data_IF_719814346569
#
_entry.id   IF_719814346569
#
_cell.length_a   1.000
_cell.length_b   1.000
_cell.length_c   1.000
_cell.angle_alpha   90.00
_cell.angle_beta   90.00
_cell.angle_gamma   90.00
#
_symmetry.space_group_name_H-M   'P 1'
#
loop_
_entity.id
_entity.type
_entity.pdbx_description
1 polymer ?
#
# COMPACT_ATOMS: atom_id res chain seq x y z
N UNK A 1 4.30 -8.03 1.76
CA UNK A 1 4.94 -8.18 0.14
C UNK A 1 3.80 -8.03 -0.60
N UNK A 2 4.50 -7.05 -1.50
CA UNK A 2 2.97 -6.63 -2.20
C UNK A 2 2.51 -7.17 -3.45
N UNK A 3 1.20 -6.51 -3.61
CA UNK A 3 0.94 -7.48 -4.55
C UNK A 3 1.15 -7.88 -5.66
N UNK A 4 0.55 -8.98 -5.95
CA UNK A 4 1.17 -9.76 -6.85
C UNK A 4 2.16 -10.67 -6.95
N UNK A 5 3.01 -10.42 -6.15
CA UNK A 5 4.11 -11.52 -5.89
C UNK A 5 3.47 -12.94 -5.81
N UNK A 6 2.90 -13.37 -5.81
CA UNK A 6 1.96 -15.14 -5.41
C UNK A 6 0.98 -15.00 -6.20
N UNK A 7 0.63 -13.99 -7.37
CA UNK A 7 -0.17 -14.20 -8.25
C UNK A 7 0.30 -15.65 -9.57
N UNK A 8 -0.69 -16.35 -9.73
CA UNK A 8 -2.62 -16.10 -9.64
C UNK A 8 -3.06 -16.47 -8.10
N UNK A 9 -2.12 -17.38 -7.54
CA UNK A 9 -2.41 -18.10 -6.12
C UNK A 9 -3.72 -17.44 -5.15
N UNK A 10 -2.88 -15.77 -5.03
CA UNK A 10 -4.02 -14.65 -4.42
C UNK A 10 -2.77 -13.64 -4.65
N UNK A 11 -4.12 -12.05 -4.64
CA UNK A 11 -4.05 -11.28 -4.72
C UNK A 11 -4.24 -10.23 -3.00
N UNK A 12 -3.71 -11.33 -1.82
CA UNK A 12 -3.60 -10.75 -0.82
C UNK A 12 -2.55 -10.50 -0.37
N UNK A 13 -2.02 -8.98 0.21
CA UNK A 13 -0.70 -8.54 0.66
C UNK A 13 -0.38 -9.99 1.57
N UNK A 14 0.63 -10.60 1.58
CA UNK A 14 1.26 -12.11 1.96
C UNK A 14 2.75 -10.97 3.20
N UNK A 15 2.52 -11.57 4.85
CA UNK A 15 3.68 -10.79 5.54
C UNK A 15 4.43 -11.81 5.47
N UNK A 16 5.51 -11.98 5.98
CA UNK A 16 6.83 -12.79 6.57
C UNK A 16 7.25 -12.28 7.81
N UNK A 17 6.93 -13.09 8.97
CA UNK A 17 7.27 -13.11 10.07
C UNK A 17 8.76 -13.79 10.63
N UNK A 18 9.63 -12.99 11.00
CA UNK A 18 10.89 -13.74 11.60
C UNK A 18 10.76 -13.36 13.26
N UNK A 19 10.58 -15.07 14.03
CA UNK A 19 11.04 -14.99 15.42
C UNK A 19 12.35 -15.66 15.58
N UNK A 20 13.13 -15.10 17.12
CA UNK A 20 14.34 -16.39 17.97
C UNK A 20 13.63 -17.10 18.73
N UNK A 21 14.20 -17.81 19.47
CA UNK A 21 13.89 -18.23 20.82
C UNK A 21 14.51 -17.56 22.14
N UNK A 22 15.11 -16.80 22.27
CA UNK A 22 16.08 -15.80 22.66
C UNK A 22 14.85 -15.10 24.14
N UNK A 23 14.26 -15.91 24.70
CA UNK A 23 12.83 -15.08 25.59
C UNK A 23 11.88 -14.67 25.27
N UNK A 24 11.39 -13.71 25.58
CA UNK A 24 10.13 -13.14 25.13
C UNK A 24 10.13 -11.78 24.71
N UNK A 25 9.27 -11.93 23.75
CA UNK A 25 9.45 -10.55 23.12
C UNK A 25 9.11 -9.48 23.47
N UNK A 26 10.12 -8.11 23.28
CA UNK A 26 9.67 -6.88 23.80
C UNK A 26 9.21 -5.95 22.78
N UNK A 27 9.67 -6.27 21.75
CA UNK A 27 9.72 -5.28 20.68
C UNK A 27 9.67 -6.16 19.34
N UNK A 28 8.39 -5.13 18.21
CA UNK A 28 8.26 -5.89 17.34
C UNK A 28 9.18 -5.03 16.24
N UNK A 29 9.57 -5.54 14.82
CA UNK A 29 10.26 -4.27 14.37
C UNK A 29 9.30 -4.62 12.65
N UNK A 30 8.72 -3.78 12.24
CA UNK A 30 8.24 -4.14 11.36
C UNK A 30 8.99 -3.36 10.01
N UNK A 31 8.58 -3.82 8.70
CA UNK A 31 9.66 -3.08 7.23
C UNK A 31 8.59 -3.16 6.34
N UNK A 32 7.72 -2.34 6.03
CA UNK A 32 7.11 -2.15 4.54
C UNK A 32 8.35 -2.42 3.12
N UNK A 33 8.05 -3.20 2.33
CA UNK A 33 8.48 -3.86 1.19
C UNK A 33 7.78 -3.01 0.12
N UNK A 34 8.84 -1.63 -0.78
CA UNK A 34 7.92 -0.95 -1.51
C UNK A 34 7.67 -1.43 -2.64
N UNK A 35 6.81 -0.99 -3.63
CA UNK A 35 6.44 -1.17 -5.38
C UNK A 35 7.82 -0.64 -5.88
N UNK A 36 8.22 -1.15 -7.01
CA UNK A 36 9.53 -0.09 -7.75
C UNK A 36 8.75 0.90 -8.53
N UNK A 37 9.29 1.98 -8.60
CA UNK A 37 8.74 3.36 -9.27
C UNK A 37 7.78 2.87 -10.81
N UNK A 38 6.68 3.53 -10.34
CA UNK A 38 5.61 3.37 -12.04
C UNK A 38 4.88 1.99 -11.46
N UNK A 39 4.72 1.09 -10.36
CA UNK A 39 4.45 -0.47 -10.79
C UNK A 39 3.05 0.11 -9.37
N UNK A 40 2.00 -0.67 -9.77
CA UNK A 40 0.76 -0.69 -9.00
C UNK A 40 1.23 -2.24 -8.19
N UNK A 41 1.51 -3.35 -9.27
CA UNK A 41 1.31 -4.59 -8.54
C UNK A 41 2.81 -5.28 -9.44
N UNK A 42 3.06 -6.65 -8.88
CA UNK A 42 4.17 -7.47 -9.74
C UNK A 42 3.41 -8.21 -11.19
N UNK A 43 3.85 -8.80 -11.75
CA UNK A 43 3.11 -9.43 -12.74
C UNK A 43 4.04 -10.87 -13.28
N UNK A 44 3.37 -11.59 -13.84
CA UNK A 44 4.27 -13.00 -14.54
C UNK A 44 5.73 -12.31 -15.66
N UNK A 45 5.43 -11.28 -16.44
CA UNK A 45 6.22 -10.55 -17.39
C UNK A 45 6.96 -9.93 -16.45
N UNK A 46 6.73 -9.17 -14.63
CA UNK A 46 7.13 -8.62 -13.62
C UNK A 46 7.34 -8.93 -12.96
N UNK A 47 8.54 -10.11 -12.37
CA UNK A 47 8.29 -10.54 -11.00
C UNK A 47 9.16 -9.65 -10.41
N UNK A 48 9.15 -9.69 -9.05
CA UNK A 48 9.69 -9.50 -7.73
C UNK A 48 11.25 -10.00 -8.36
N UNK A 49 12.32 -8.88 -7.98
CA UNK A 49 13.43 -9.18 -8.19
C UNK A 49 14.34 -9.05 -6.27
N UNK A 50 15.27 -9.73 -6.69
CA UNK A 50 16.59 -10.22 -5.12
C UNK A 50 16.52 -9.09 -4.88
N UNK A 51 17.14 -7.79 -6.01
CA UNK A 51 17.79 -6.50 -6.04
C UNK A 51 16.80 -5.55 -4.96
N UNK A 52 15.50 -5.92 -5.48
CA UNK A 52 14.74 -4.96 -4.18
C UNK A 52 14.59 -5.01 -3.09
N UNK A 53 15.29 -6.14 -2.40
CA UNK A 53 15.02 -6.30 -0.83
C UNK A 53 16.58 -5.68 -0.17
N UNK A 54 17.15 -5.06 -1.66
CA UNK A 54 18.13 -4.70 -1.23
C UNK A 54 18.48 -3.74 0.30
N UNK A 55 17.51 -2.51 0.03
CA UNK A 55 17.79 -1.91 0.84
C UNK A 55 17.14 -2.17 2.34
N UNK A 56 16.14 -3.63 2.34
CA UNK A 56 15.87 -4.00 3.98
C UNK A 56 16.52 -4.62 3.94
N UNK A 57 17.67 -5.79 3.22
CA UNK A 57 19.27 -6.39 3.79
C UNK A 57 20.12 -5.48 4.54
N UNK A 58 20.29 -4.35 4.19
CA UNK A 58 21.03 -3.27 4.45
C UNK A 58 20.52 -2.86 6.18
N UNK A 59 19.30 -2.56 6.32
CA UNK A 59 18.54 -2.15 7.06
C UNK A 59 18.84 -3.11 8.36
N UNK A 60 18.30 -4.42 7.80
CA UNK A 60 17.98 -5.83 8.81
C UNK A 60 19.59 -5.80 10.26
N UNK A 61 20.72 -5.32 9.41
CA UNK A 61 21.56 -5.41 10.62
C UNK A 61 21.57 -4.25 11.36
N UNK A 62 20.92 -3.25 11.03
CA UNK A 62 21.24 -1.42 11.75
C UNK A 62 19.82 -0.93 12.35
N UNK A 63 18.83 -2.33 12.08
CA UNK A 63 17.35 -1.56 12.70
C UNK A 63 17.05 -0.35 13.44
N UNK A 64 16.61 0.51 12.61
CA UNK A 64 16.38 2.01 12.90
C UNK A 64 15.39 2.28 11.91
N UNK A 65 14.34 3.16 12.58
CA UNK A 65 13.04 3.77 12.42
C UNK A 65 13.60 4.95 10.94
N UNK A 66 12.33 4.35 10.23
CA UNK A 66 12.70 5.24 8.76
C UNK A 66 11.05 5.01 8.14
N UNK A 67 11.42 6.06 7.27
CA UNK A 67 9.45 5.50 6.09
C UNK A 67 9.35 4.56 5.91
N UNK A 68 9.94 3.57 6.17
CA UNK A 68 9.77 2.07 5.59
C UNK A 68 9.51 1.50 6.72
N UNK A 69 10.18 1.43 8.17
CA UNK A 69 10.46 0.43 9.54
C UNK A 69 10.43 1.08 10.74
N UNK A 70 9.31 0.37 11.24
CA UNK A 70 8.80 1.26 12.35
C UNK A 70 8.75 0.31 13.64
N UNK A 71 8.56 1.01 14.84
CA UNK A 71 9.37 -0.21 16.03
C UNK A 71 7.73 0.06 16.84
N UNK A 72 7.32 -1.31 17.23
CA UNK A 72 6.55 -1.28 18.00
C UNK A 72 6.67 -2.15 19.12
N UNK A 73 6.55 -1.76 20.57
CA UNK A 73 6.57 -2.06 21.94
C UNK A 73 4.82 -3.75 21.87
N UNK A 74 5.37 -4.90 22.47
CA UNK A 74 5.20 -6.24 22.72
C UNK A 74 3.36 -6.04 23.45
N UNK A 75 4.06 -5.00 24.06
CA UNK A 75 2.56 -4.84 25.15
C UNK A 75 1.31 -4.21 24.70
N UNK A 76 1.78 -2.91 23.35
CA UNK A 76 1.00 -2.60 22.65
C UNK A 76 0.02 -3.63 21.85
N UNK A 77 1.06 -4.50 21.56
CA UNK A 77 0.28 -5.07 20.40
C UNK A 77 -0.30 -6.24 21.16
N UNK A 78 -0.25 -6.46 22.37
CA UNK A 78 -1.07 -7.43 23.46
C UNK A 78 -2.28 -6.65 24.06
N UNK A 79 -2.51 -5.29 24.01
CA UNK A 79 -3.66 -4.35 24.58
C UNK A 79 -4.21 -4.18 23.35
N UNK A 80 -4.05 -4.61 21.84
CA UNK A 80 -4.37 -4.37 20.60
C UNK A 80 -5.10 -5.88 20.48
N UNK A 81 -5.50 -7.25 21.27
CA UNK A 81 -5.66 -8.27 20.87
C UNK A 81 -4.62 -8.90 19.92
N UNK A 82 -3.50 -8.49 20.41
CA UNK A 82 -2.87 -9.37 19.88
C UNK A 82 -2.67 -8.88 18.19
N UNK A 83 -3.24 -7.87 17.58
CA UNK A 83 -3.18 -7.94 16.30
C UNK A 83 -1.91 -7.42 15.81
N UNK A 84 -1.16 -8.10 14.69
CA UNK A 84 -0.07 -7.52 13.96
C UNK A 84 -0.15 -7.12 12.88
N UNK A 85 -1.38 -6.75 12.40
CA UNK A 85 -1.67 -5.67 11.12
C UNK A 85 -1.65 -4.33 11.48
N UNK A 86 -0.28 -4.10 11.67
CA UNK A 86 0.25 -2.70 12.27
C UNK A 86 0.31 -1.72 10.94
N UNK A 87 -0.32 -1.04 10.49
CA UNK A 87 0.12 0.04 8.93
C UNK A 87 0.87 0.57 9.24
N UNK A 88 2.13 1.39 8.51
CA UNK A 88 3.27 1.87 8.34
C UNK A 88 2.81 3.44 8.85
N UNK A 89 2.81 3.85 9.81
CA UNK A 89 2.73 4.77 10.11
C UNK A 89 3.00 7.08 9.58
N UNK A 90 3.81 6.22 8.64
CA UNK A 90 4.24 7.32 7.70
C UNK A 90 4.36 6.93 6.30
N UNK A 91 2.89 5.76 6.00
CA UNK A 91 2.43 5.56 4.60
C UNK A 91 2.09 6.46 4.22
N UNK A 92 2.15 6.27 2.84
CA UNK A 92 1.26 7.53 1.93
C UNK A 92 -0.22 6.88 2.05
N UNK A 93 -1.08 8.05 2.06
CA UNK A 93 -2.33 7.70 2.42
C UNK A 93 -2.70 6.95 0.93
N UNK A 94 -3.35 5.64 1.17
CA UNK A 94 -3.41 4.87 -0.27
C UNK A 94 -5.04 5.74 -0.38
N UNK A 95 -5.35 5.92 -2.07
CA UNK A 95 -6.71 6.65 -2.20
C UNK A 95 -7.72 5.68 -1.94
N UNK A 96 -7.59 4.07 -1.61
CA UNK A 96 -8.78 3.73 -1.81
C UNK A 96 -9.44 3.90 0.13
N UNK A 97 -8.58 4.51 0.42
CA UNK A 97 -9.28 4.85 2.19
C UNK A 97 -9.23 6.19 2.43
N UNK A 98 -10.11 7.23 1.12
CA UNK A 98 -10.19 8.11 1.28
C UNK A 98 -12.09 8.19 2.05
N UNK A 99 -12.05 9.32 2.93
CA UNK A 99 -12.76 9.27 3.55
C UNK A 99 -14.42 8.98 2.52
N UNK A 100 -15.50 8.51 3.39
CA UNK A 100 -16.62 8.40 2.45
C UNK A 100 -17.30 9.77 1.56
N UNK A 101 -17.16 10.92 2.70
CA UNK A 101 -17.42 12.13 1.85
C UNK A 101 -16.43 12.65 0.99
N UNK A 102 -15.18 12.36 1.37
CA UNK A 102 -13.99 13.12 0.21
C UNK A 102 -14.75 12.25 -1.43
N UNK A 103 -15.21 10.81 -1.09
CA UNK A 103 -15.02 9.57 -2.07
C UNK A 103 -16.45 10.63 -3.09
N UNK A 104 -17.35 10.86 -2.21
CA UNK A 104 -18.37 11.02 -2.72
C UNK A 104 -18.56 12.71 -3.53
N UNK A 105 -17.53 13.91 -2.85
CA UNK A 105 -17.34 15.08 -3.72
C UNK A 105 -16.53 14.97 -4.86
N UNK A 106 -15.81 13.58 -4.34
CA UNK A 106 -14.84 13.46 -6.20
C UNK A 106 -15.84 13.16 -6.80
N UNK A 107 -16.86 11.83 -6.39
CA UNK A 107 -17.88 11.52 -7.65
C UNK A 107 -18.36 12.74 -8.23
N UNK A 108 -18.77 13.59 -7.49
CA UNK A 108 -19.96 14.50 -7.97
C UNK A 108 -18.73 15.33 -8.81
N UNK A 109 -17.72 15.96 -9.00
CA UNK A 109 -16.93 16.75 -9.89
C UNK A 109 -16.50 16.03 -11.03
N UNK A 110 -16.21 14.63 -10.33
CA UNK A 110 -16.20 13.65 -12.14
C UNK A 110 -17.54 13.64 -12.63
N UNK A 111 -18.96 13.76 -12.18
CA UNK A 111 -20.37 13.26 -12.80
C UNK A 111 -20.57 15.15 -13.31
N UNK A 112 -20.10 15.96 -12.74
CA UNK A 112 -20.32 17.41 -13.45
C UNK A 112 -19.18 17.51 -14.91
N UNK A 113 -17.87 16.94 -14.56
CA UNK A 113 -16.96 17.10 -15.65
C UNK A 113 -17.61 15.87 -16.67
N UNK A 114 -18.53 14.65 -16.61
CA UNK A 114 -19.08 14.06 -17.66
C UNK A 114 -20.15 15.03 -18.54
N UNK A 115 -20.65 15.41 -17.44
CA UNK A 115 -22.06 15.97 -18.25
C UNK A 115 -21.49 17.42 -19.00
N UNK A 116 -20.07 18.06 -18.79
CA UNK A 116 -19.63 19.34 -19.51
C UNK A 116 -19.28 18.46 -20.73
N UNK A 117 -18.60 17.80 -21.13
CA UNK A 117 -18.39 17.06 -21.83
C UNK A 117 -19.52 16.32 -22.92
N UNK A 118 -19.90 15.84 -22.35
CA UNK A 118 -21.34 15.99 -23.08
C UNK A 118 -21.99 16.51 -23.71
N UNK A 119 -22.34 17.67 -23.11
CA UNK A 119 -22.79 19.10 -23.59
C UNK A 119 -22.00 19.96 -24.53
N UNK A 120 -20.49 19.43 -24.37
CA UNK A 120 -19.75 19.90 -25.94
C UNK A 120 -20.03 18.73 -26.71
N UNK A 121 -20.20 17.90 -27.03
CA UNK A 121 -20.27 16.62 -27.67
C UNK A 121 -21.72 16.76 -28.39
N UNK A 122 -22.64 17.07 -27.96
CA UNK A 122 -24.02 17.59 -28.41
C UNK A 122 -23.60 18.83 -28.87
N UNK A 123 -22.98 20.03 -28.53
CA UNK A 123 -23.40 21.31 -29.48
C UNK A 123 -22.34 21.41 -30.75
N UNK A 124 -21.02 20.17 -31.27
CA UNK A 124 -20.65 20.10 -31.82
C UNK A 124 -21.33 18.86 -32.98
N UNK A 125 -22.25 17.64 -32.34
CA UNK A 125 -23.35 17.81 -33.23
C UNK A 125 -24.40 18.68 -33.95
N UNK A 126 -24.31 19.65 -33.34
CA UNK A 126 -25.27 20.61 -33.81
C UNK A 126 -25.08 21.81 -34.76
N UNK A 127 -23.48 21.80 -34.38
CA UNK A 127 -22.78 22.41 -35.13
C UNK A 127 -22.64 21.84 -36.90
N UNK A 128 -22.52 20.23 -37.07
CA UNK A 128 -22.04 20.23 -38.30
C UNK A 128 -23.58 19.28 -38.83
N UNK A 129 -24.22 20.75 -39.79
CA UNK A 129 -24.61 20.63 -41.29
C UNK A 129 -24.16 21.72 -41.78
#
# INVERSE_FOLDING_TARGET
MPNGVFAPYTNIPTNLMFFDRFGPTKHVWYYEQPLPEGRKNYTKTQPIQFEEFADCIVWWGKRKENDRAWKVPAAAILKNGCNLDIKNPRGKVDFEHLPPEQLADDILKKELRIAEIMGEIKSLLKGGV
#
